data_IF_969079246370
#
_entry.id   IF_969079246370
#
_cell.length_a   1.000
_cell.length_b   1.000
_cell.length_c   1.000
_cell.angle_alpha   90.00
_cell.angle_beta   90.00
_cell.angle_gamma   90.00
#
_symmetry.space_group_name_H-M   'P 1'
#
loop_
_entity.id
_entity.type
_entity.pdbx_description
1 polymer ?
#
# COMPACT_ATOMS: atom_id res chain seq x y z
N UNK A 1 5.36 23.93 -13.17
CA UNK A 1 3.55 22.95 -13.81
C UNK A 1 2.48 24.24 -13.04
N UNK A 2 1.75 24.34 -13.84
CA UNK A 2 0.45 25.05 -13.46
C UNK A 2 -0.23 24.11 -12.08
N UNK A 3 -0.79 25.22 -11.46
CA UNK A 3 -1.81 24.35 -10.30
C UNK A 3 -2.58 23.71 -10.87
N UNK A 4 -3.38 23.57 -11.78
CA UNK A 4 -4.64 23.18 -12.77
C UNK A 4 -4.20 22.02 -13.40
N UNK A 5 -3.11 21.58 -13.88
CA UNK A 5 -2.30 21.02 -14.24
C UNK A 5 -1.80 19.43 -13.24
N UNK A 6 -1.23 19.84 -12.27
CA UNK A 6 -0.51 19.75 -11.20
C UNK A 6 -1.90 18.51 -10.34
N UNK A 7 -2.97 19.44 -10.22
CA UNK A 7 -4.20 18.48 -9.33
C UNK A 7 -4.69 17.87 -10.65
N UNK A 8 -4.86 17.78 -11.84
CA UNK A 8 -5.39 17.35 -12.73
C UNK A 8 -4.42 16.00 -12.63
N UNK A 9 -3.06 16.05 -13.11
CA UNK A 9 -2.09 14.64 -12.44
C UNK A 9 -2.43 14.32 -11.36
N UNK A 10 -2.58 14.46 -10.53
CA UNK A 10 -2.80 14.03 -9.01
C UNK A 10 -3.91 13.33 -9.18
N UNK A 11 -5.84 13.89 -9.43
CA UNK A 11 -6.68 13.14 -9.98
C UNK A 11 -6.36 11.77 -10.72
N UNK A 12 -5.97 11.74 -11.63
CA UNK A 12 -4.71 10.46 -12.26
C UNK A 12 -4.22 9.63 -11.51
N UNK A 13 -3.94 9.65 -10.60
CA UNK A 13 -2.93 9.24 -9.55
C UNK A 13 -1.30 9.26 -9.58
N UNK A 14 -0.80 10.30 -9.65
CA UNK A 14 -0.08 10.74 -9.48
C UNK A 14 0.53 11.64 -8.35
N UNK A 15 0.87 11.40 -7.80
CA UNK A 15 1.51 12.27 -6.51
C UNK A 15 3.04 11.91 -6.38
N UNK A 16 3.38 13.87 -6.28
CA UNK A 16 4.89 13.85 -6.34
C UNK A 16 5.20 13.14 -4.88
N UNK A 17 6.64 12.60 -4.80
CA UNK A 17 6.96 12.04 -3.98
C UNK A 17 8.21 12.79 -3.09
N UNK A 18 8.76 12.92 -1.62
CA UNK A 18 9.18 13.47 -0.97
C UNK A 18 10.68 14.17 -1.83
N UNK A 19 10.50 15.65 -1.97
CA UNK A 19 11.79 15.52 -2.38
C UNK A 19 12.05 15.71 -3.73
N UNK A 20 11.42 15.12 -4.40
CA UNK A 20 10.99 14.75 -5.90
C UNK A 20 11.03 16.42 -6.87
N UNK A 21 11.76 16.57 -7.66
CA UNK A 21 11.97 17.68 -8.42
C UNK A 21 10.83 17.38 -9.41
N UNK A 22 10.44 18.56 -9.57
CA UNK A 22 9.69 19.21 -10.65
C UNK A 22 9.62 18.30 -12.62
N UNK A 23 11.38 18.06 -12.36
CA UNK A 23 11.57 17.83 -13.86
C UNK A 23 11.25 16.05 -13.89
N UNK A 24 11.75 15.43 -12.80
CA UNK A 24 11.56 13.77 -11.97
C UNK A 24 10.05 13.59 -12.13
N UNK A 25 9.37 14.34 -11.54
CA UNK A 25 7.97 13.85 -11.56
C UNK A 25 7.10 13.88 -12.77
N UNK A 26 7.91 15.27 -13.71
CA UNK A 26 7.06 14.86 -15.11
C UNK A 26 7.53 13.95 -15.85
N UNK A 27 8.75 13.69 -15.58
CA UNK A 27 9.73 12.63 -16.58
C UNK A 27 8.76 10.92 -16.44
N UNK A 28 8.75 10.91 -14.91
CA UNK A 28 7.38 9.93 -14.04
C UNK A 28 6.43 9.31 -14.74
N UNK A 29 5.48 10.91 -14.96
CA UNK A 29 4.49 11.18 -15.63
C UNK A 29 4.34 10.87 -17.28
N UNK A 30 5.17 11.11 -18.02
CA UNK A 30 5.66 11.00 -19.14
C UNK A 30 5.86 9.05 -19.57
N UNK A 31 7.17 8.53 -18.83
CA UNK A 31 7.25 7.43 -18.95
C UNK A 31 6.26 6.51 -18.56
N UNK A 32 5.32 6.54 -17.49
CA UNK A 32 3.91 6.06 -17.24
C UNK A 32 3.07 6.39 -18.40
N UNK A 33 2.51 7.34 -19.33
CA UNK A 33 2.18 7.36 -20.16
C UNK A 33 2.20 6.84 -21.49
N UNK A 34 3.55 7.29 -21.74
CA UNK A 34 4.32 6.03 -22.92
C UNK A 34 3.92 4.70 -22.68
N UNK A 35 4.23 4.02 -21.69
CA UNK A 35 4.49 2.75 -21.45
C UNK A 35 2.38 2.40 -22.01
N UNK A 36 1.57 3.05 -21.02
CA UNK A 36 0.39 2.97 -21.42
C UNK A 36 -0.17 3.06 -22.38
N UNK A 37 0.43 3.54 -23.82
CA UNK A 37 0.56 3.72 -24.86
C UNK A 37 0.66 1.99 -26.03
N UNK A 38 2.06 1.43 -25.16
CA UNK A 38 2.15 0.01 -25.82
C UNK A 38 2.25 -0.77 -24.61
N UNK A 39 1.31 -1.39 -23.64
CA UNK A 39 1.23 -1.74 -22.49
C UNK A 39 2.06 -3.49 -22.62
N UNK A 40 2.14 -4.40 -23.94
CA UNK A 40 2.54 -5.83 -24.21
C UNK A 40 3.92 -5.56 -24.30
N UNK A 41 4.21 -4.00 -25.24
CA UNK A 41 6.47 -4.10 -24.99
C UNK A 41 6.57 -3.58 -24.05
N UNK A 42 6.16 -3.11 -22.73
CA UNK A 42 6.21 -2.77 -21.48
C UNK A 42 6.51 -4.06 -20.83
N UNK A 43 5.57 -4.71 -21.08
CA UNK A 43 5.00 -6.50 -20.14
C UNK A 43 6.30 -6.93 -20.57
N UNK A 44 7.18 -6.75 -22.33
CA UNK A 44 8.15 -7.74 -22.15
C UNK A 44 9.58 -7.95 -22.01
N UNK A 45 9.52 -6.40 -21.41
CA UNK A 45 10.91 -5.85 -20.80
C UNK A 45 11.21 -5.99 -19.29
N UNK A 46 9.54 -6.47 -19.12
CA UNK A 46 9.92 -6.55 -17.54
C UNK A 46 9.34 -8.51 -17.63
N UNK A 47 9.88 -8.65 -16.09
CA UNK A 47 10.27 -10.13 -15.42
C UNK A 47 8.28 -10.51 -15.19
N UNK A 48 7.72 -10.12 -15.93
CA UNK A 48 6.17 -10.01 -16.56
C UNK A 48 5.61 -10.63 -17.53
N UNK A 49 6.30 -11.16 -18.38
CA UNK A 49 6.56 -11.30 -20.01
C UNK A 49 4.93 -12.24 -19.70
N UNK A 50 5.03 -13.27 -18.28
CA UNK A 50 3.88 -14.49 -18.20
C UNK A 50 2.79 -13.44 -18.23
N UNK A 51 2.30 -12.43 -17.80
CA UNK A 51 1.20 -11.77 -16.93
C UNK A 51 0.49 -11.71 -17.95
N UNK A 52 -0.99 -12.12 -17.97
CA UNK A 52 -2.02 -11.32 -19.22
C UNK A 52 -2.60 -10.30 -18.65
N UNK A 53 -2.89 -9.10 -19.74
CA UNK A 53 -3.16 -7.99 -19.46
C UNK A 53 -4.48 -7.53 -19.12
N UNK A 54 -4.10 -6.75 -18.25
CA UNK A 54 -5.85 -6.70 -17.68
C UNK A 54 -6.54 -5.19 -18.72
N UNK A 55 -7.26 -5.76 -19.80
CA UNK A 55 -7.88 -4.33 -20.95
C UNK A 55 -8.70 -3.72 -20.23
N UNK A 56 -9.45 -4.01 -18.82
CA UNK A 56 -10.83 -3.69 -18.40
C UNK A 56 -10.55 -2.53 -17.48
N UNK A 57 -10.63 -0.75 -17.82
CA UNK A 57 -10.21 0.71 -17.08
C UNK A 57 -10.64 -0.12 -15.53
N UNK A 58 -10.21 0.07 -14.84
CA UNK A 58 -10.27 0.44 -13.55
C UNK A 58 -11.24 1.26 -12.81
N UNK A 59 -11.68 2.46 -13.44
CA UNK A 59 -12.39 3.34 -13.83
C UNK A 59 -12.35 4.07 -12.39
N UNK A 60 -13.53 4.84 -11.67
CA UNK A 60 -13.14 5.90 -10.76
C UNK A 60 -13.31 4.83 -9.06
N UNK A 61 -11.85 5.29 -8.58
CA UNK A 61 -11.44 4.31 -7.25
C UNK A 61 -12.37 5.44 -6.48
N UNK A 62 -13.50 5.17 -5.64
CA UNK A 62 -14.13 5.19 -4.14
C UNK A 62 -12.97 4.92 -3.43
N UNK A 63 -12.87 5.74 -2.15
CA UNK A 63 -13.20 6.55 -1.51
C UNK A 63 -12.50 7.87 -2.32
N UNK A 64 -11.26 7.25 -3.09
CA UNK A 64 -10.26 8.27 -3.45
C UNK A 64 -10.69 9.08 -4.45
N UNK A 65 -11.55 8.93 -5.39
CA UNK A 65 -11.99 9.64 -6.68
C UNK A 65 -10.64 10.07 -7.54
N UNK A 66 -10.20 8.76 -7.66
CA UNK A 66 -9.15 9.00 -9.02
C UNK A 66 -9.45 8.24 -10.14
N UNK A 67 -8.94 8.48 -10.77
CA UNK A 67 -8.88 7.99 -12.57
C UNK A 67 -7.42 7.50 -12.78
N UNK A 68 -7.51 6.00 -12.67
CA UNK A 68 -5.93 5.20 -12.93
C UNK A 68 -5.38 4.38 -14.53
N UNK A 69 -6.16 6.19 -15.38
CA UNK A 69 -6.11 5.77 -17.20
C UNK A 69 -4.66 5.34 -17.68
N UNK A 70 -3.41 5.30 -16.65
CA UNK A 70 -2.51 5.05 -17.01
C UNK A 70 -2.03 3.89 -16.28
N UNK A 71 -2.48 3.55 -15.27
CA UNK A 71 -2.16 2.30 -14.61
C UNK A 71 -1.86 0.87 -15.32
N UNK A 72 -0.50 0.66 -15.69
CA UNK A 72 -0.62 -1.05 -16.02
C UNK A 72 -1.31 -1.71 -15.26
N UNK A 73 -2.45 -2.47 -15.50
CA UNK A 73 -2.87 -4.04 -14.29
C UNK A 73 -2.89 -4.79 -15.66
N UNK A 74 -2.15 -6.21 -15.06
CA UNK A 74 -2.16 -7.39 -15.11
C UNK A 74 -3.31 -8.40 -14.04
N UNK A 75 -3.23 -9.59 -14.59
CA UNK A 75 -4.24 -10.98 -14.42
C UNK A 75 -2.93 -11.83 -14.76
N UNK A 76 -2.59 -12.32 -13.08
CA UNK A 76 -1.79 -13.49 -12.86
C UNK A 76 -1.75 -14.16 -11.30
N UNK A 77 -2.29 -15.40 -11.16
CA UNK A 77 -1.76 -15.82 -9.86
C UNK A 77 -0.09 -16.41 -9.68
N UNK A 78 0.72 -15.96 -10.38
CA UNK A 78 2.08 -16.19 -10.29
C UNK A 78 2.70 -15.25 -9.35
N UNK A 79 3.37 -15.85 -8.52
CA UNK A 79 4.64 -15.09 -7.37
C UNK A 79 3.22 -14.43 -6.27
N UNK A 80 2.27 -14.43 -6.44
CA UNK A 80 1.40 -14.19 -5.55
C UNK A 80 0.48 -15.20 -4.73
N UNK A 81 0.65 -14.97 -3.30
CA UNK A 81 0.60 -15.88 -1.66
C UNK A 81 -0.80 -15.83 -2.35
N UNK A 82 -1.94 -17.43 -1.84
CA UNK A 82 -2.74 -17.40 -2.23
C UNK A 82 -3.75 -16.96 -1.64
N UNK A 83 -3.31 -16.24 -0.33
CA UNK A 83 -4.24 -15.18 0.86
C UNK A 83 -3.90 -13.89 0.01
N UNK A 84 -3.60 -13.19 -0.61
CA UNK A 84 -3.49 -12.03 -1.34
C UNK A 84 -4.37 -12.27 -2.50
N UNK A 85 -5.30 -10.89 -2.69
CA UNK A 85 -6.25 -10.74 -4.09
C UNK A 85 -5.41 -10.29 -5.02
N UNK A 86 -4.31 -8.98 -4.35
CA UNK A 86 -3.40 -8.61 -5.41
C UNK A 86 -2.50 -7.67 -5.16
N UNK A 87 -1.64 -7.71 -6.37
CA UNK A 87 -0.43 -7.23 -5.82
C UNK A 87 0.26 -5.73 -5.85
N UNK A 88 0.88 -4.53 -5.85
CA UNK A 88 1.63 -3.54 -6.56
C UNK A 88 2.42 -3.87 -6.50
N UNK A 89 3.43 -3.98 -7.73
CA UNK A 89 4.74 -3.76 -8.13
C UNK A 89 5.19 -2.65 -8.50
N UNK A 90 6.58 -2.47 -7.79
CA UNK A 90 7.20 -0.98 -8.57
C UNK A 90 8.66 -1.67 -9.09
N UNK A 91 8.83 -1.19 -10.00
CA UNK A 91 9.60 -1.17 -11.06
C UNK A 91 10.80 -0.25 -11.32
N UNK A 92 11.97 0.08 -11.35
CA UNK A 92 12.67 1.00 -11.57
C UNK A 92 12.83 1.56 -12.80
N UNK A 93 12.54 2.14 -13.35
CA UNK A 93 12.87 3.09 -15.08
C UNK A 93 14.38 3.59 -15.10
N UNK A 94 14.77 3.17 -16.38
CA UNK A 94 16.26 3.57 -16.71
C UNK A 94 15.61 5.43 -16.47
N UNK A 95 16.33 6.01 -15.63
CA UNK A 95 16.41 7.41 -15.50
C UNK A 95 15.92 7.64 -14.21
N UNK A 96 15.76 6.57 -13.33
CA UNK A 96 15.12 6.84 -11.71
C UNK A 96 13.87 7.55 -11.64
N UNK A 97 12.93 6.82 -12.27
CA UNK A 97 11.56 6.80 -11.94
C UNK A 97 10.83 5.55 -11.62
N UNK A 98 9.89 5.65 -10.87
CA UNK A 98 9.22 4.10 -10.12
C UNK A 98 8.16 4.03 -11.33
N UNK A 99 7.50 3.49 -11.84
CA UNK A 99 6.74 2.79 -12.57
C UNK A 99 5.47 1.54 -12.08
N UNK A 100 4.48 1.78 -11.72
CA UNK A 100 3.39 1.04 -10.70
C UNK A 100 3.05 0.11 -11.33
N UNK A 101 3.06 -1.18 -11.19
CA UNK A 101 1.68 -2.46 -11.86
C UNK A 101 1.18 -2.98 -10.93
N UNK A 102 -0.05 -2.89 -11.27
CA UNK A 102 -1.27 -3.46 -10.27
C UNK A 102 -1.07 -5.20 -10.91
N UNK A 103 -0.96 -5.57 -9.92
CA UNK A 103 -1.45 -7.23 -10.39
C UNK A 103 -2.76 -7.72 -9.75
N UNK A 104 -3.69 -7.96 -10.22
CA UNK A 104 -4.85 -8.81 -9.81
C UNK A 104 -4.84 -10.21 -9.85
N UNK A 105 -5.39 -11.17 -9.00
CA UNK A 105 -5.68 -12.57 -8.89
C UNK A 105 -6.04 -13.13 -10.10
N UNK A 106 -6.42 -14.10 -11.06
CA UNK A 106 -7.33 -14.64 -11.94
C UNK A 106 -8.54 -15.32 -11.17
N UNK A 107 -8.15 -15.73 -10.00
CA UNK A 107 -9.15 -16.53 -9.27
C UNK A 107 -10.14 -15.66 -8.41
N UNK A 108 -11.52 -15.52 -8.25
CA UNK A 108 -11.77 -14.84 -6.99
C UNK A 108 -11.19 -14.93 -6.07
N UNK A 109 -10.70 -13.54 -5.28
CA UNK A 109 -10.65 -13.44 -4.04
C UNK A 109 -11.77 -13.49 -3.58
N UNK A 110 -12.06 -13.36 -1.98
CA UNK A 110 -13.03 -13.24 -1.35
C UNK A 110 -13.47 -11.92 -1.13
N UNK A 111 -12.63 -10.85 -1.64
CA UNK A 111 -12.57 -9.67 -1.08
C UNK A 111 -13.70 -9.36 -2.66
N UNK A 112 -14.27 -7.94 -2.44
CA UNK A 112 -14.26 -7.16 -3.76
C UNK A 112 -13.59 -6.31 -4.28
N UNK A 113 -13.78 -6.54 -5.95
CA UNK A 113 -12.65 -6.03 -6.54
C UNK A 113 -12.36 -4.34 -6.30
N UNK A 114 -13.84 -3.96 -6.08
CA UNK A 114 -13.43 -2.49 -5.49
C UNK A 114 -12.70 -2.28 -4.37
N UNK A 115 -12.78 -3.09 -3.29
CA UNK A 115 -12.04 -3.02 -2.15
C UNK A 115 -10.42 -3.06 -2.00
N UNK A 116 -10.50 -4.46 -3.22
CA UNK A 116 -8.60 -4.69 -3.29
C UNK A 116 -8.00 -3.60 -4.42
N UNK A 117 -8.79 -3.12 -5.26
CA UNK A 117 -8.34 -1.65 -6.31
C UNK A 117 -8.20 -0.92 -5.27
N UNK A 118 -9.19 -0.80 -4.39
CA UNK A 118 -8.68 0.84 -3.65
C UNK A 118 -8.07 0.30 -2.47
N UNK A 119 -7.60 -0.39 -2.08
CA UNK A 119 -6.12 -0.45 -0.79
C UNK A 119 -4.94 -0.66 -2.21
N UNK A 120 -5.12 -0.82 -2.98
CA UNK A 120 -3.67 -0.86 -4.07
C UNK A 120 -3.49 0.46 -4.46
N UNK A 121 -5.09 1.18 -4.65
CA UNK A 121 -4.70 2.50 -5.10
C UNK A 121 -3.82 3.25 -4.13
N UNK A 122 -3.45 3.11 -2.84
CA UNK A 122 -2.82 4.13 -2.12
C UNK A 122 -1.36 3.40 -2.54
N UNK A 123 -1.00 2.25 -2.87
CA UNK A 123 0.46 2.20 -2.84
C UNK A 123 1.05 2.65 -4.09
N UNK A 124 -0.34 2.40 -5.15
CA UNK A 124 0.18 3.48 -6.46
C UNK A 124 0.25 4.60 -6.60
N UNK A 125 -0.23 5.04 -5.55
CA UNK A 125 -0.58 7.07 -5.27
C UNK A 125 0.51 6.85 -4.55
N UNK A 126 1.48 6.19 -3.65
CA UNK A 126 2.63 6.19 -3.13
C UNK A 126 3.74 5.99 -3.22
N UNK A 127 3.82 5.58 -4.21
CA UNK A 127 4.99 4.61 -5.12
C UNK A 127 6.17 5.45 -4.37
N UNK A 128 6.08 6.48 -5.27
CA UNK A 128 7.08 7.74 -4.98
C UNK A 128 7.98 7.89 -3.62
N UNK A 129 7.15 7.48 -2.66
CA UNK A 129 7.91 7.70 -0.97
C UNK A 129 8.81 6.88 -0.53
N UNK A 130 8.36 5.16 -0.70
CA UNK A 130 9.59 4.56 -0.28
C UNK A 130 8.81 4.18 0.94
N UNK A 131 8.15 4.34 1.46
CA UNK A 131 8.05 4.07 3.34
C UNK A 131 6.62 3.08 3.38
N UNK A 132 7.18 2.05 4.52
CA UNK A 132 6.40 1.24 4.82
C UNK A 132 5.76 1.18 6.28
N UNK A 133 6.08 1.97 6.81
CA UNK A 133 5.58 2.07 8.38
C UNK A 133 3.88 2.50 8.24
N UNK A 134 3.36 3.15 7.74
CA UNK A 134 2.08 3.61 7.87
C UNK A 134 1.11 3.48 6.55
N UNK A 135 2.23 3.27 5.29
CA UNK A 135 1.40 2.75 4.42
C UNK A 135 0.45 1.75 4.04
N UNK A 136 0.82 0.09 4.67
CA UNK A 136 -0.58 -0.61 5.03
C UNK A 136 -1.68 0.24 5.88
N UNK A 137 -1.26 0.91 6.59
CA UNK A 137 -2.46 2.13 7.71
C UNK A 137 -3.44 2.70 6.63
N UNK A 138 -2.94 3.87 6.20
CA UNK A 138 -3.48 3.98 4.58
C UNK A 138 -4.34 3.40 3.63
N UNK A 139 -3.54 2.55 3.30
CA UNK A 139 -4.14 1.78 2.38
C UNK A 139 -5.49 0.71 2.74
N UNK A 140 -5.70 0.30 3.84
CA UNK A 140 -6.72 -0.39 4.83
C UNK A 140 -7.56 0.60 5.24
N UNK A 141 -7.69 2.11 5.53
CA UNK A 141 -8.46 3.30 5.57
C UNK A 141 -9.81 3.05 4.51
N UNK A 142 -9.10 2.41 3.29
CA UNK A 142 -10.14 2.89 2.35
C UNK A 142 -10.90 1.41 2.11
N UNK A 143 -11.22 0.41 3.11
CA UNK A 143 -11.93 -0.26 3.44
C UNK A 143 -13.75 -0.23 3.91
N UNK A 144 -14.65 -0.59 3.77
CA UNK A 144 -15.55 -0.19 4.24
C UNK A 144 -16.07 -0.95 5.63
N UNK A 145 -15.04 -1.53 5.82
CA UNK A 145 -15.46 -2.99 7.21
C UNK A 145 -14.53 -1.89 8.23
N UNK A 146 -15.11 -1.96 9.30
CA UNK A 146 -14.18 -1.32 10.51
C UNK A 146 -13.49 -2.15 11.54
N UNK A 147 -13.35 -3.16 11.26
CA UNK A 147 -12.18 -4.12 11.69
C UNK A 147 -11.16 -4.35 10.97
N UNK A 148 -11.10 -4.32 9.66
CA UNK A 148 -10.30 -4.16 8.50
C UNK A 148 -9.17 -3.19 9.06
N UNK A 149 -9.65 -1.73 8.71
CA UNK A 149 -9.12 -0.36 9.19
C UNK A 149 -8.14 -0.60 10.06
N UNK A 150 -8.65 -1.28 11.28
CA UNK A 150 -8.35 -1.57 12.41
C UNK A 150 -7.11 -2.39 12.31
N UNK A 151 -7.14 -4.03 12.46
CA UNK A 151 -6.63 -5.00 12.00
C UNK A 151 -6.36 -5.41 11.01
N UNK A 152 -6.37 -4.86 9.69
CA UNK A 152 -5.36 -5.07 8.33
C UNK A 152 -4.27 -5.26 8.45
N UNK A 153 -4.03 -4.02 8.82
CA UNK A 153 -2.35 -3.81 8.44
C UNK A 153 -1.52 -4.28 10.03
N UNK A 154 -1.90 -5.68 10.66
CA UNK A 154 -1.18 -6.61 11.57
C UNK A 154 0.14 -6.93 10.78
N UNK A 155 0.08 -7.25 9.58
CA UNK A 155 1.38 -8.25 8.59
C UNK A 155 1.55 -6.84 7.94
N UNK A 156 2.68 -6.13 7.58
CA UNK A 156 3.16 -5.44 6.69
C UNK A 156 4.00 -5.48 5.66
N UNK A 157 4.60 -6.96 5.62
CA UNK A 157 5.02 -7.35 4.61
C UNK A 157 5.09 -8.76 4.97
N UNK A 158 4.64 -9.13 3.30
CA UNK A 158 4.56 -10.54 3.23
C UNK A 158 5.63 -11.92 4.24
N UNK A 159 6.69 -11.44 4.67
CA UNK A 159 7.58 -12.14 5.51
C UNK A 159 6.95 -12.70 6.79
N UNK A 160 6.54 -11.12 7.59
CA UNK A 160 5.82 -11.56 8.54
C UNK A 160 4.63 -12.52 8.60
N UNK A 161 3.89 -12.32 7.63
CA UNK A 161 2.84 -13.59 7.72
C UNK A 161 3.42 -14.72 7.52
N UNK A 162 4.37 -15.07 6.81
CA UNK A 162 5.46 -16.36 6.45
C UNK A 162 5.75 -16.62 7.36
N UNK A 163 6.86 -15.77 8.42
CA UNK A 163 7.31 -16.00 9.64
C UNK A 163 6.06 -16.77 10.67
N UNK A 164 5.28 -15.43 11.34
CA UNK A 164 3.75 -16.42 11.35
C UNK A 164 3.54 -17.78 11.66
N UNK A 165 3.50 -17.89 10.45
CA UNK A 165 2.87 -19.08 9.79
C UNK A 165 3.98 -20.69 9.98
N UNK A 166 5.11 -20.31 9.46
CA UNK A 166 6.48 -21.12 10.17
C UNK A 166 6.83 -21.59 11.71
N UNK A 167 6.69 -20.11 12.52
CA UNK A 167 6.71 -20.51 13.60
C UNK A 167 5.67 -20.94 14.26
N UNK A 168 3.83 -21.27 13.72
CA UNK A 168 2.58 -21.79 14.55
C UNK A 168 3.14 -23.39 13.66
N UNK A 169 3.07 -23.47 12.64
CA UNK A 169 3.67 -25.39 11.82
C UNK A 169 4.57 -25.85 12.23
N UNK A 170 5.40 -24.96 12.76
CA UNK A 170 7.64 -25.60 13.45
C UNK A 170 6.68 -26.19 14.57
N UNK A 171 6.06 -25.20 15.58
CA UNK A 171 5.73 -25.62 17.07
C UNK A 171 4.58 -26.61 16.96
N UNK A 172 3.68 -26.69 16.23
CA UNK A 172 2.50 -27.97 15.75
C UNK A 172 3.66 -29.32 15.81
N UNK A 173 4.44 -29.00 14.69
CA UNK A 173 5.01 -30.30 14.23
C UNK A 173 5.71 -30.79 14.92
N UNK A 174 6.63 -29.86 16.17
CA UNK A 174 7.80 -29.96 17.45
C UNK A 174 6.26 -30.61 18.39
N UNK A 175 5.54 -30.53 18.11
CA UNK A 175 4.77 -30.52 19.40
C UNK A 175 4.36 -31.86 19.15
N UNK A 176 3.34 -32.43 18.06
CA UNK A 176 3.36 -33.87 17.50
C UNK A 176 4.48 -34.95 17.62
N UNK A 177 5.79 -34.56 17.43
CA UNK A 177 6.59 -35.31 17.55
C UNK A 177 6.94 -36.07 18.46
N UNK A 178 7.03 -34.58 19.93
CA UNK A 178 7.51 -34.84 20.82
C UNK A 178 6.38 -35.77 22.00
N UNK A 179 5.39 -35.58 21.66
CA UNK A 179 3.99 -36.70 22.49
C UNK A 179 3.89 -38.01 21.90
N UNK A 180 4.89 -37.95 20.49
CA UNK A 180 4.97 -39.80 19.99
C UNK A 180 5.97 -40.18 20.61
N UNK A 181 7.11 -39.75 20.60
CA UNK A 181 8.17 -40.24 21.21
C UNK A 181 8.54 -40.35 22.10
N UNK A 182 7.20 -39.31 23.12
CA UNK A 182 7.67 -38.72 25.04
C UNK A 182 6.04 -38.87 24.98
N UNK A 183 5.21 -39.84 25.22
CA UNK A 183 3.64 -39.74 25.61
C UNK A 183 3.37 -38.53 27.04
N UNK A 184 4.32 -38.42 27.28
CA UNK A 184 4.09 -37.46 28.61
C UNK A 184 4.48 -36.05 28.38
N UNK A 185 5.13 -35.81 27.60
CA UNK A 185 5.38 -34.20 27.31
C UNK A 185 4.69 -33.04 26.94
N UNK A 186 3.46 -33.26 28.03
CA UNK A 186 2.33 -32.04 28.16
C UNK A 186 3.58 -30.97 27.84
N UNK A 187 4.30 -30.61 28.36
CA UNK A 187 5.15 -29.21 28.49
C UNK A 187 5.09 -28.82 27.18
N UNK A 188 5.21 -29.80 25.63
CA UNK A 188 5.10 -29.55 24.54
C UNK A 188 4.08 -28.59 24.14
N UNK A 189 3.53 -28.10 24.86
CA UNK A 189 2.24 -27.09 24.29
C UNK A 189 3.02 -25.57 24.75
N UNK A 190 4.17 -25.35 25.37
CA UNK A 190 4.45 -24.28 25.82
C UNK A 190 5.36 -23.80 24.95
N UNK A 191 5.51 -24.63 23.44
CA UNK A 191 5.72 -24.35 22.20
C UNK A 191 4.83 -23.17 21.61
N UNK A 192 3.98 -22.91 21.91
CA UNK A 192 3.27 -22.03 21.32
C UNK A 192 3.54 -20.35 21.30
N UNK A 193 4.34 -20.60 22.63
CA UNK A 193 4.31 -19.17 23.33
C UNK A 193 5.54 -18.12 21.97
N UNK A 194 5.73 -19.15 21.40
CA UNK A 194 6.70 -18.38 20.25
C UNK A 194 5.71 -17.63 19.25
N UNK A 195 4.94 -18.04 18.27
CA UNK A 195 3.91 -17.67 17.42
C UNK A 195 3.15 -17.05 18.18
N UNK A 196 2.85 -17.17 19.76
CA UNK A 196 1.84 -15.99 20.26
C UNK A 196 2.81 -14.94 20.96
N UNK A 197 3.79 -14.85 21.60
CA UNK A 197 4.95 -13.98 21.80
C UNK A 197 4.87 -12.75 20.09
N UNK A 198 5.31 -13.49 19.12
CA UNK A 198 5.65 -12.95 17.91
C UNK A 198 4.04 -12.41 17.47
N UNK A 199 3.02 -12.47 17.48
CA UNK A 199 2.03 -11.70 17.06
C UNK A 199 1.28 -11.28 18.46
N UNK A 200 1.81 -11.10 19.41
CA UNK A 200 1.69 -10.21 20.34
C UNK A 200 2.31 -8.81 20.03
N UNK A 201 3.73 -8.85 19.50
CA UNK A 201 4.84 -8.13 19.23
C UNK A 201 4.22 -7.12 18.13
N UNK A 202 3.56 -7.94 17.40
CA UNK A 202 3.04 -7.28 16.05
C UNK A 202 1.66 -6.42 16.53
N UNK A 203 1.02 -6.86 17.46
CA UNK A 203 -0.49 -6.50 17.87
C UNK A 203 0.18 -4.93 18.59
N UNK A 204 1.04 -4.72 19.61
CA UNK A 204 1.39 -3.91 20.33
C UNK A 204 2.12 -2.45 19.47
N UNK A 205 3.34 -3.05 18.23
CA UNK A 205 3.41 -2.40 17.40
C UNK A 205 2.06 -2.09 16.62
N UNK A 206 0.95 -2.73 16.08
CA UNK A 206 0.19 -1.93 15.38
C UNK A 206 -0.75 -1.11 16.29
N UNK A 207 -1.24 -1.18 17.43
CA UNK A 207 -1.85 -0.65 18.61
C UNK A 207 -0.85 1.15 18.87
N UNK A 208 0.11 0.59 18.74
CA UNK A 208 0.68 1.95 18.92
C UNK A 208 0.97 2.92 17.78
N UNK A 209 1.44 2.47 16.63
CA UNK A 209 1.29 2.92 15.12
C UNK A 209 -0.23 3.59 14.98
N UNK A 210 -1.21 3.05 15.17
CA UNK A 210 -2.78 3.05 15.08
C UNK A 210 -2.70 4.72 15.91
N UNK A 211 -2.45 4.46 17.12
CA UNK A 211 -2.58 5.91 17.87
C UNK A 211 -2.00 6.74 17.44
N UNK A 212 -0.79 7.09 16.91
CA UNK A 212 0.33 7.89 16.31
C UNK A 212 -0.59 8.46 15.22
N UNK A 213 -1.30 7.51 14.25
CA UNK A 213 -1.97 7.82 13.32
C UNK A 213 -3.13 8.95 13.45
N UNK A 214 -3.62 7.63 14.31
CA UNK A 214 -5.23 8.82 14.74
C UNK A 214 -5.23 10.00 15.34
N UNK A 215 -4.14 10.47 16.22
CA UNK A 215 -3.56 11.51 16.86
C UNK A 215 -3.19 12.83 15.66
N UNK A 216 -2.82 12.13 14.31
CA UNK A 216 -2.21 12.75 13.37
C UNK A 216 -3.41 12.95 12.46
N UNK A 217 -4.28 12.34 12.27
CA UNK A 217 -5.60 12.83 11.15
C UNK A 217 -6.47 13.40 12.30
N UNK A 218 -6.41 13.52 13.65
CA UNK A 218 -7.34 14.21 14.30
C UNK A 218 -6.25 15.71 14.78
N UNK A 219 -5.38 16.24 14.55
CA UNK A 219 -4.81 17.30 14.14
C UNK A 219 -5.32 17.87 12.77
N UNK A 220 -4.89 17.04 11.52
CA UNK A 220 -5.17 17.05 10.03
C UNK A 220 -6.82 18.04 9.94
N UNK A 221 -7.74 16.77 10.87
CA UNK A 221 -9.13 17.16 10.78
C UNK A 221 -9.47 18.41 11.42
N UNK A 222 -8.68 18.96 12.42
CA UNK A 222 -8.95 20.30 13.58
C UNK A 222 -8.61 21.63 12.45
N UNK A 223 -7.43 21.28 11.60
CA UNK A 223 -6.95 22.56 10.81
C UNK A 223 -7.76 22.46 9.47
N UNK A 224 -8.32 21.75 8.83
CA UNK A 224 -8.46 21.98 7.59
C UNK A 224 -9.92 20.85 7.41
N UNK A 225 -10.94 21.57 7.83
CA UNK A 225 -12.09 21.01 8.10
C UNK A 225 -12.95 20.53 7.39
N UNK A 226 -12.71 21.21 5.97
CA UNK A 226 -13.77 21.03 4.95
C UNK A 226 -12.95 20.15 4.16
N UNK A 227 -11.74 19.47 4.17
CA UNK A 227 -10.81 18.56 4.00
C UNK A 227 -11.58 17.07 4.53
N UNK A 228 -11.09 15.93 3.68
CA UNK A 228 -11.33 14.60 3.93
C UNK A 228 -9.52 14.53 4.37
N UNK A 229 -9.57 14.24 6.09
CA UNK A 229 -7.99 13.98 6.63
C UNK A 229 -7.51 13.09 5.84
N UNK A 230 -8.49 12.03 5.90
CA UNK A 230 -7.57 10.48 5.34
C UNK A 230 -6.91 10.86 3.84
N UNK A 231 -7.75 11.36 2.87
CA UNK A 231 -6.63 12.17 1.53
C UNK A 231 -5.89 12.86 1.80
N UNK A 232 -5.55 13.73 2.86
CA UNK A 232 -4.76 14.74 2.91
C UNK A 232 -3.59 13.72 3.30
N UNK A 233 -3.81 12.65 4.45
CA UNK A 233 -2.78 12.41 5.15
C UNK A 233 -2.07 11.45 3.88
N UNK A 234 -2.14 11.20 2.96
CA UNK A 234 -1.56 10.77 1.89
C UNK A 234 -0.41 11.51 1.45
N UNK A 235 -0.42 12.50 1.32
CA UNK A 235 0.70 13.71 1.34
C UNK A 235 2.22 13.51 2.39
N UNK A 236 1.80 13.08 3.57
CA UNK A 236 2.90 13.17 4.61
C UNK A 236 3.68 11.64 4.57
N UNK A 237 5.10 11.96 4.78
CA UNK A 237 6.16 11.18 5.27
C UNK A 237 5.79 10.70 6.02
N UNK A 238 5.91 9.18 6.68
CA UNK A 238 6.38 8.55 8.12
C UNK A 238 6.63 9.68 8.74
N UNK A 239 7.82 10.36 8.31
CA UNK A 239 8.25 10.68 9.94
C UNK A 239 7.58 11.84 9.98
N UNK A 240 7.08 12.53 9.20
CA UNK A 240 6.00 14.03 9.03
C UNK A 240 5.02 13.41 10.36
N UNK A 241 4.20 12.08 10.09
CA UNK A 241 3.56 11.56 10.95
C UNK A 241 3.87 11.46 12.04
N UNK A 242 4.73 10.30 12.31
CA UNK A 242 5.25 10.48 13.91
C UNK A 242 5.42 11.65 14.21
N UNK A 243 6.06 12.60 14.25
CA UNK A 243 6.26 13.95 14.50
C UNK A 243 5.14 14.96 14.56
N UNK A 244 4.31 14.34 14.05
CA UNK A 244 3.03 15.12 13.98
C UNK A 244 2.92 16.74 13.26
N UNK A 245 3.80 16.64 12.45
CA UNK A 245 4.33 17.91 11.61
C UNK A 245 3.18 17.79 10.47
N UNK A 246 2.80 19.41 10.82
CA UNK A 246 1.72 19.63 9.54
C UNK A 246 2.39 20.85 8.27
N UNK A 247 3.27 20.72 9.15
CA UNK A 247 4.41 22.09 7.75
C UNK A 247 5.08 20.95 6.76
N UNK A 248 4.80 20.95 5.38
CA UNK A 248 5.47 20.15 4.29
C UNK A 248 6.28 21.33 4.34
N UNK A 249 7.99 20.49 3.45
CA UNK A 249 9.02 21.63 3.02
C UNK A 249 8.43 22.69 1.79
N UNK A 250 9.35 22.74 1.16
CA UNK A 250 9.07 23.28 -0.25
C UNK A 250 9.11 23.02 -1.63
N UNK A 251 8.77 21.62 -1.31
CA UNK A 251 8.79 21.20 -2.69
C UNK A 251 7.56 20.50 -3.12
N UNK A 252 7.23 19.79 -4.48
CA UNK A 252 6.52 19.95 -5.60
C UNK A 252 5.39 19.49 -4.64
N UNK A 253 5.07 18.41 -3.89
CA UNK A 253 4.30 17.85 -3.36
C UNK A 253 3.50 18.77 -2.22
N UNK A 254 4.02 19.87 -1.49
CA UNK A 254 3.60 20.86 -0.41
C UNK A 254 3.31 21.48 -1.48
N UNK A 255 3.66 22.02 -2.38
CA UNK A 255 2.82 23.01 -3.52
C UNK A 255 1.33 22.11 -3.94
N UNK A 256 1.18 21.49 -4.69
CA UNK A 256 0.13 20.60 -4.22
C UNK A 256 -0.83 20.63 -3.29
N UNK A 257 -0.28 20.35 -2.26
CA UNK A 257 -0.97 20.52 -1.14
C UNK A 257 -1.75 21.64 -0.57
N UNK A 258 -0.90 22.51 -0.63
CA UNK A 258 -1.21 23.63 -0.88
C UNK A 258 -2.36 24.30 -1.83
N UNK A 259 -2.40 23.57 -3.45
CA UNK A 259 -3.65 23.77 -3.63
C UNK A 259 -4.21 23.34 -3.44
N UNK A 260 -4.86 22.11 -3.09
CA UNK A 260 -6.20 21.20 -2.90
C UNK A 260 -6.34 21.80 -1.78
N UNK A 261 -5.67 22.09 -0.55
CA UNK A 261 -6.87 23.06 0.46
C UNK A 261 -6.96 24.59 0.38
N UNK A 262 -6.49 24.98 -0.85
CA UNK A 262 -6.96 26.48 -1.43
C UNK A 262 -8.14 26.37 -2.48
N UNK A 263 -8.01 25.40 -3.24
CA UNK A 263 -9.20 25.34 -4.30
C UNK A 263 -10.67 25.13 -4.01
N UNK A 264 -11.15 24.90 -2.32
CA UNK A 264 -12.67 24.54 -2.22
C UNK A 264 -13.09 26.42 -1.92
#
# INVERSE_FOLDING_TARGET
VDSKALIKLYRRGFLPGPNESEEAFLQRVEMCEEIAKDPQRALRNLPLSDFDLCTEPLGLVEPLNFTFDTLLTVRSDKRLPFWEGAATWSFELEGGGQLPILQLRKNRSYMSLEEIVSHEAVHILRTAFDEMRFEEILAYRTSKKGWRRYFGPLFRRPRESLIFALLTLGAFALEVILLALFPFAVWAVYLFIFPLSYVSFLLLRLVRDQRIFSRFLSKLKRRFKEHDSEELALFFTDREIVEGAIKMGGDLRSSLFRYLINDV
#
